data_IF_644518474691
#
_entry.id   IF_644518474691
#
_cell.length_a   1.000
_cell.length_b   1.000
_cell.length_c   1.000
_cell.angle_alpha   90.00
_cell.angle_beta   90.00
_cell.angle_gamma   90.00
#
_symmetry.space_group_name_H-M   'P 1'
#
loop_
_entity.id
_entity.type
_entity.pdbx_description
1 polymer ?
#
# COMPACT_ATOMS: atom_id res chain seq x y z
N UNK A 1 3.60 -9.22 6.52
CA UNK A 1 2.28 -9.96 5.71
C UNK A 1 2.99 -11.15 4.93
N UNK A 2 2.90 -12.59 5.20
CA UNK A 2 3.19 -13.22 3.71
C UNK A 2 1.72 -14.10 4.02
N UNK A 3 0.87 -13.88 2.76
CA UNK A 3 -0.37 -14.40 2.30
C UNK A 3 -1.11 -13.82 1.30
N UNK A 4 -0.64 -12.47 0.74
CA UNK A 4 -1.58 -11.81 -0.40
C UNK A 4 -1.43 -12.76 -1.14
N UNK A 5 -2.35 -13.00 -2.51
CA UNK A 5 -2.83 -13.21 -3.44
C UNK A 5 -1.62 -12.05 -4.44
N UNK A 6 -1.31 -13.32 -5.57
CA UNK A 6 -0.80 -11.81 -6.44
C UNK A 6 -1.52 -11.33 -7.08
N UNK A 7 -1.47 -10.10 -7.53
CA UNK A 7 -2.67 -9.19 -8.12
C UNK A 7 -3.52 -9.63 -9.24
N UNK A 8 -4.45 -9.43 -10.08
CA UNK A 8 -4.58 -9.45 -11.25
C UNK A 8 -3.56 -8.41 -12.35
N UNK A 9 -3.74 -9.40 -13.26
CA UNK A 9 -3.30 -9.31 -14.40
C UNK A 9 -2.80 -7.46 -14.81
N UNK A 10 -1.80 -6.64 -14.90
CA UNK A 10 -1.89 -5.34 -15.07
C UNK A 10 -2.11 -4.34 -13.78
N UNK A 11 -2.45 -5.47 -12.41
CA UNK A 11 -2.59 -4.85 -11.43
C UNK A 11 -1.05 -4.77 -10.28
N UNK A 12 -1.48 -3.85 -9.67
CA UNK A 12 -0.06 -3.78 -8.12
C UNK A 12 -0.58 -3.94 -7.26
N UNK A 13 -0.25 -4.40 -5.91
CA UNK A 13 -0.62 -3.82 -5.04
C UNK A 13 0.55 -2.46 -4.69
N UNK A 14 -0.57 -1.44 -4.18
CA UNK A 14 0.23 -0.38 -3.52
C UNK A 14 -0.01 0.14 -1.78
N UNK A 15 0.72 0.32 -1.34
CA UNK A 15 1.22 1.00 0.10
C UNK A 15 0.92 2.49 0.23
N UNK A 16 -0.20 2.59 0.89
CA UNK A 16 -0.37 4.19 1.59
C UNK A 16 -0.31 4.30 2.92
N UNK A 17 0.84 5.48 3.12
CA UNK A 17 0.55 6.38 4.44
C UNK A 17 -0.75 6.40 4.24
N UNK A 18 -2.05 6.99 5.49
CA UNK A 18 -2.84 7.27 5.96
C UNK A 18 -2.56 8.45 6.96
N UNK A 19 -3.00 9.35 6.20
CA UNK A 19 -2.97 10.70 7.52
C UNK A 19 -4.16 11.14 7.17
N UNK A 20 -4.87 10.82 8.31
CA UNK A 20 -6.11 11.27 8.56
C UNK A 20 -6.96 11.32 7.98
N UNK A 21 -7.36 10.09 6.85
CA UNK A 21 -8.30 9.93 6.30
C UNK A 21 -7.54 10.39 4.64
N UNK A 22 -6.50 10.98 4.21
CA UNK A 22 -5.69 11.61 3.03
C UNK A 22 -4.39 10.15 2.81
N UNK A 23 -4.92 9.27 2.19
CA UNK A 23 -3.47 7.96 1.23
C UNK A 23 -2.43 9.17 0.41
N UNK A 24 -1.43 8.91 1.36
CA UNK A 24 0.07 9.34 0.31
C UNK A 24 0.45 8.17 -0.27
N UNK A 25 1.16 7.77 -1.23
CA UNK A 25 1.87 7.00 -1.38
C UNK A 25 2.61 6.57 -1.04
N UNK A 26 3.08 5.32 -0.77
CA UNK A 26 4.40 4.78 0.24
C UNK A 26 4.72 3.93 -0.45
N UNK A 27 4.58 3.27 -1.89
CA UNK A 27 5.98 2.83 -2.30
C UNK A 27 4.49 1.55 -3.15
N UNK A 28 5.26 0.37 -4.06
CA UNK A 28 4.67 0.07 -4.90
C UNK A 28 5.25 -1.86 -3.89
N UNK A 29 4.68 -2.69 -3.94
CA UNK A 29 4.54 -4.27 -3.91
C UNK A 29 4.60 -5.03 -5.10
N UNK A 30 6.34 -5.67 -5.26
CA UNK A 30 6.62 -6.15 -6.44
C UNK A 30 5.86 -7.66 -6.12
N UNK A 31 4.96 -7.60 -7.11
CA UNK A 31 4.11 -9.20 -7.58
C UNK A 31 4.82 -11.02 -7.12
N UNK A 32 6.23 -10.45 -7.94
CA UNK A 32 6.53 -11.65 -7.73
C UNK A 32 7.40 -11.87 -6.85
N UNK A 33 7.77 -10.91 -5.75
CA UNK A 33 8.13 -11.49 -4.11
C UNK A 33 6.69 -11.78 -3.33
N UNK A 34 6.85 -12.76 -3.75
CA UNK A 34 5.94 -12.85 -2.16
C UNK A 34 6.16 -13.21 -0.68
N UNK A 35 6.71 -12.41 -0.31
CA UNK A 35 7.51 -12.50 0.82
C UNK A 35 8.47 -11.53 1.16
N UNK A 36 8.61 -10.07 1.37
CA UNK A 36 9.14 -9.40 1.65
C UNK A 36 8.45 -7.94 2.72
N UNK A 37 9.81 -7.84 4.05
CA UNK A 37 8.93 -6.73 4.24
C UNK A 37 9.54 -5.38 3.11
N UNK A 38 8.38 -4.69 2.57
CA UNK A 38 8.57 -3.57 1.72
C UNK A 38 8.82 -2.78 2.41
N UNK A 39 10.30 -1.63 1.97
CA UNK A 39 10.47 -0.27 2.55
C UNK A 39 9.76 0.49 1.99
N UNK A 40 8.91 1.10 2.98
CA UNK A 40 8.15 2.13 2.72
C UNK A 40 8.88 3.80 2.20
N UNK A 41 8.56 4.04 1.04
CA UNK A 41 8.66 5.51 0.75
C UNK A 41 8.27 6.74 1.62
N UNK A 42 9.01 7.80 1.44
CA UNK A 42 8.41 8.88 2.38
C UNK A 42 8.37 8.47 3.95
N UNK A 43 8.04 9.95 4.71
CA UNK A 43 8.08 10.12 5.79
C UNK A 43 6.70 9.11 6.83
N UNK A 44 7.10 8.34 8.01
CA UNK A 44 5.87 8.26 8.42
C UNK A 44 5.35 9.25 9.37
N UNK A 45 6.35 10.39 9.45
CA UNK A 45 5.37 11.15 10.37
C UNK A 45 4.34 11.64 9.93
N UNK A 46 3.57 11.67 10.75
CA UNK A 46 1.99 12.22 10.80
C UNK A 46 1.21 11.25 10.25
N UNK A 47 1.50 9.92 9.92
CA UNK A 47 0.80 8.49 9.27
C UNK A 47 0.17 8.13 10.49
N UNK A 48 -1.28 8.32 10.64
CA UNK A 48 -2.64 7.54 11.67
C UNK A 48 -2.43 6.03 11.11
N UNK A 49 -1.84 5.57 10.34
CA UNK A 49 -2.04 4.39 9.65
C UNK A 49 -0.94 4.07 7.92
N UNK A 50 -1.17 2.72 7.70
CA UNK A 50 -0.83 2.20 6.74
C UNK A 50 -2.15 1.27 5.94
N UNK A 51 -2.48 1.60 4.32
CA UNK A 51 -3.50 0.87 3.68
C UNK A 51 -2.31 0.33 3.00
N UNK A 52 -3.25 -0.69 2.08
CA UNK A 52 -3.09 -1.56 0.58
C UNK A 52 -4.11 -1.32 -0.15
N UNK A 53 -4.26 -0.91 -1.14
CA UNK A 53 -5.15 -1.09 -2.17
C UNK A 53 -4.38 -1.97 -3.61
N UNK A 54 -5.70 -2.27 -4.55
CA UNK A 54 -4.98 -3.12 -5.67
C UNK A 54 -4.87 -2.02 -6.94
N UNK A 55 -3.95 -1.55 -7.53
CA UNK A 55 -4.10 -0.51 -8.44
C UNK A 55 -3.34 -0.73 -9.83
N UNK A 56 -3.57 0.01 -11.15
CA UNK A 56 -3.21 -0.07 -12.41
C UNK A 56 -1.59 -0.42 -12.19
N UNK A 57 -0.73 -1.30 -13.11
CA UNK A 57 0.25 -1.21 -13.34
C UNK A 57 1.22 0.14 -12.93
N UNK A 58 1.88 0.08 -12.40
CA UNK A 58 2.81 1.78 -12.28
C UNK A 58 2.47 2.35 -10.91
N UNK A 59 1.10 2.24 -10.17
CA UNK A 59 0.43 2.80 -9.52
C UNK A 59 -0.52 3.64 -9.70
N UNK A 60 -0.77 4.55 -8.72
CA UNK A 60 -1.47 5.81 -8.74
C UNK A 60 -1.64 6.49 -8.22
N UNK A 61 -1.55 8.05 -7.90
CA UNK A 61 -1.47 9.20 -7.13
C UNK A 61 -2.06 9.08 -5.93
N UNK A 62 -3.59 8.68 -6.31
CA UNK A 62 -4.29 8.48 -5.40
C UNK A 62 -4.80 7.01 -5.32
N UNK A 63 -5.65 5.94 -4.47
CA UNK A 63 -6.45 4.88 -4.02
C UNK A 63 -7.33 5.08 -5.36
N UNK A 64 -7.37 4.19 -5.99
CA UNK A 64 -8.30 3.97 -7.04
C UNK A 64 -9.41 2.81 -6.79
N UNK A 65 -9.51 2.15 -5.50
CA UNK A 65 -9.98 1.04 -5.01
C UNK A 65 -10.29 1.19 -3.62
N UNK A 66 -11.36 0.91 -2.95
CA UNK A 66 -10.92 0.91 -1.69
C UNK A 66 -10.00 -0.47 -0.98
N UNK A 67 -9.29 0.19 -0.11
CA UNK A 67 -8.23 -0.71 0.50
C UNK A 67 -8.39 -2.12 0.72
N UNK A 68 -7.84 -3.02 0.42
CA UNK A 68 -8.12 -4.17 1.25
C UNK A 68 -7.50 -5.18 2.21
N UNK A 69 -6.37 -4.12 2.92
CA UNK A 69 -5.88 -3.56 4.22
C UNK A 69 -5.97 -2.36 4.61
N UNK A 70 -5.87 -2.41 6.06
CA UNK A 70 -5.72 -1.06 6.88
C UNK A 70 -5.03 -1.09 7.91
N UNK A 71 -4.08 -0.93 8.32
CA UNK A 71 -3.53 -0.81 10.06
C UNK A 71 -3.43 0.23 10.86
N UNK A 72 -3.86 0.38 11.87
CA UNK A 72 -3.33 1.93 12.41
C UNK A 72 -2.09 1.79 13.54
N UNK A 73 -1.52 3.06 12.99
CA UNK A 73 -0.27 2.90 13.80
C UNK A 73 -0.72 3.38 15.46
N UNK A 74 -0.12 3.10 16.04
CA UNK A 74 -0.35 3.28 17.54
C UNK A 74 0.31 5.07 17.38
N UNK A 75 -0.40 6.22 18.46
CA UNK A 75 0.32 7.39 18.66
C UNK A 75 2.05 7.01 19.55
#
# INVERSE_FOLDING_TARGET
ASGMAEPPRGKVYQLWFDDHGTMRSAGLMDPGRKSQAVLMEGAVDGAAGVGITVEPAGGSPQPTTTPIALMTMPA
#
